data_IF_093256863356
#
_entry.id   IF_093256863356
#
_cell.length_a   1.000
_cell.length_b   1.000
_cell.length_c   1.000
_cell.angle_alpha   90.00
_cell.angle_beta   90.00
_cell.angle_gamma   90.00
#
_symmetry.space_group_name_H-M   'P 1'
#
loop_
_entity.id
_entity.type
_entity.pdbx_description
1 polymer ?
#
# COMPACT_ATOMS: atom_id res chain seq x y z
N UNK A 1 12.06 10.65 -0.69
CA UNK A 1 10.43 9.50 -1.06
C UNK A 1 9.31 9.87 0.20
N UNK A 2 8.11 10.05 -0.09
CA UNK A 2 6.54 10.70 0.23
C UNK A 2 6.73 9.17 1.45
N UNK A 3 6.80 8.26 1.02
CA UNK A 3 5.73 7.04 1.63
C UNK A 3 6.79 7.33 2.98
N UNK A 4 6.01 6.32 4.11
CA UNK A 4 6.20 6.03 5.11
C UNK A 4 6.95 4.72 5.67
N UNK A 5 8.15 4.21 5.94
CA UNK A 5 8.79 3.27 6.05
C UNK A 5 7.54 2.68 7.15
N UNK A 6 7.66 1.17 7.04
CA UNK A 6 6.56 0.19 7.84
C UNK A 6 7.51 -0.89 8.48
N UNK A 7 7.21 -1.48 9.36
CA UNK A 7 8.13 -2.29 10.09
C UNK A 7 7.19 -3.60 10.53
N UNK A 8 7.05 -4.86 10.35
CA UNK A 8 6.82 -6.03 10.11
C UNK A 8 7.64 -7.10 9.96
N UNK A 9 7.60 -7.98 10.97
CA UNK A 9 8.14 -9.47 10.86
C UNK A 9 9.92 -9.20 10.94
N UNK A 10 10.57 -8.30 12.21
CA UNK A 10 11.80 -8.30 12.19
C UNK A 10 12.05 -7.59 10.51
N UNK A 11 11.52 -7.03 9.85
CA UNK A 11 11.69 -5.88 8.53
C UNK A 11 11.38 -4.58 8.52
N UNK A 12 12.18 -3.92 7.88
CA UNK A 12 11.71 -2.27 7.57
C UNK A 12 11.31 -2.06 6.45
N UNK A 13 10.13 -2.36 5.59
CA UNK A 13 9.79 -1.83 4.76
C UNK A 13 9.78 -0.54 3.67
N UNK A 14 10.67 -0.03 2.59
CA UNK A 14 10.95 0.80 2.47
C UNK A 14 10.21 1.09 0.55
N UNK A 15 9.60 1.86 0.05
CA UNK A 15 9.24 2.15 -1.33
C UNK A 15 9.61 3.58 -1.60
N UNK A 16 9.79 3.66 -3.33
CA UNK A 16 10.35 4.82 -3.59
C UNK A 16 10.01 4.90 -5.02
N UNK A 17 9.76 6.14 -6.15
CA UNK A 17 9.37 5.79 -7.53
C UNK A 17 9.85 7.20 -8.04
N UNK A 18 10.27 8.09 -7.48
CA UNK A 18 10.57 9.16 -7.56
C UNK A 18 11.94 9.48 -7.85
N UNK A 19 12.15 10.30 -9.26
CA UNK A 19 13.65 10.11 -9.66
C UNK A 19 14.70 9.16 -10.06
N UNK A 20 14.00 8.00 -10.00
CA UNK A 20 14.67 6.96 -9.61
C UNK A 20 13.67 5.50 -10.25
N UNK A 21 14.62 4.53 -10.40
CA UNK A 21 13.72 2.94 -10.70
C UNK A 21 12.51 2.73 -9.08
N UNK A 22 11.22 2.68 -9.46
CA UNK A 22 10.17 2.08 -8.57
C UNK A 22 11.24 1.18 -8.04
N UNK A 23 11.39 1.23 -6.62
CA UNK A 23 11.53 0.21 -5.76
C UNK A 23 11.00 0.09 -4.12
N UNK A 24 10.93 -1.62 -3.77
CA UNK A 24 10.43 -2.26 -3.10
C UNK A 24 11.94 -2.52 -2.02
N UNK A 25 12.12 -2.17 -0.70
CA UNK A 25 13.07 -2.84 -0.28
C UNK A 25 12.79 -2.78 1.75
N UNK A 26 13.11 -4.43 1.51
CA UNK A 26 12.70 -5.33 2.75
C UNK A 26 14.43 -5.25 3.51
N UNK A 27 14.75 -4.46 4.80
CA UNK A 27 15.63 -4.10 4.94
C UNK A 27 15.40 -4.92 6.70
N UNK A 28 16.49 -5.43 7.25
CA UNK A 28 16.70 -6.34 8.47
C UNK A 28 16.58 -4.63 9.53
N UNK A 29 15.52 -5.13 10.05
CA UNK A 29 14.95 -4.31 11.35
C UNK A 29 16.69 -4.13 12.46
N UNK A 30 17.52 -5.14 12.45
CA UNK A 30 18.49 -4.68 13.29
C UNK A 30 20.04 -3.98 12.28
N UNK A 31 19.67 -3.74 10.79
CA UNK A 31 20.65 -3.01 9.82
C UNK A 31 21.48 -1.68 10.93
N UNK A 32 22.54 -1.74 10.41
CA UNK A 32 23.36 -1.25 11.12
C UNK A 32 24.69 -0.61 10.12
N UNK A 33 24.81 0.71 10.33
CA UNK A 33 25.46 0.92 8.83
C UNK A 33 25.39 1.64 7.62
N UNK A 34 26.46 1.86 6.68
CA UNK A 34 26.22 1.88 5.58
C UNK A 34 25.49 1.06 4.78
N UNK A 35 24.25 1.41 3.93
CA UNK A 35 23.66 -0.06 3.34
C UNK A 35 24.24 0.06 1.64
N UNK A 36 24.23 -1.03 0.98
CA UNK A 36 24.19 -1.02 -0.21
C UNK A 36 22.99 -1.47 -1.01
N UNK A 37 22.09 -0.92 -1.88
CA UNK A 37 20.92 -1.68 -2.54
C UNK A 37 21.60 -2.86 -3.72
N UNK A 38 22.47 -3.37 -3.56
CA UNK A 38 22.89 -4.61 -4.27
C UNK A 38 22.23 -6.39 -3.82
N UNK A 39 21.81 -7.33 -4.94
CA UNK A 39 21.55 -8.09 -4.35
C UNK A 39 22.38 -8.98 -2.65
N UNK A 40 23.45 -9.00 -2.77
CA UNK A 40 24.25 -9.58 -1.87
C UNK A 40 24.44 -8.74 -0.56
N UNK A 41 23.77 -7.72 -0.63
CA UNK A 41 23.83 -6.38 0.53
C UNK A 41 23.88 -6.94 1.43
N UNK A 42 24.72 -6.76 2.79
CA UNK A 42 24.49 -6.69 3.75
C UNK A 42 22.99 -6.45 4.34
N UNK A 43 22.46 -6.30 5.03
CA UNK A 43 21.16 -6.21 5.41
C UNK A 43 19.95 -5.83 4.42
N UNK A 44 20.15 -5.89 3.55
CA UNK A 44 19.22 -6.52 2.39
C UNK A 44 18.44 -7.93 2.18
N UNK A 45 17.17 -8.08 2.91
CA UNK A 45 16.89 -9.45 2.92
C UNK A 45 16.34 -9.54 1.25
N UNK A 46 15.24 -8.24 0.68
CA UNK A 46 14.84 -8.35 -1.06
C UNK A 46 14.89 -7.23 -1.08
N UNK A 47 14.44 -7.19 -2.32
CA UNK A 47 14.36 -5.53 -3.04
C UNK A 47 13.56 -5.94 -4.25
N UNK A 48 12.50 -5.49 -4.63
CA UNK A 48 12.19 -5.12 -6.26
C UNK A 48 12.28 -4.31 -6.68
N UNK A 49 12.28 -3.77 -8.02
CA UNK A 49 13.40 -2.53 -8.68
C UNK A 49 11.81 -2.13 -9.44
N UNK A 50 10.45 -2.55 -9.48
CA UNK A 50 9.47 -1.59 -10.55
C UNK A 50 8.77 -1.60 -9.81
N UNK A 51 7.62 -1.88 -8.44
CA UNK A 51 6.24 -1.61 -8.30
C UNK A 51 6.67 -0.61 -6.97
N UNK A 52 7.52 -0.32 -6.71
CA UNK A 52 7.50 1.01 -5.91
C UNK A 52 6.64 2.17 -6.04
N UNK A 53 6.00 2.58 -4.93
CA UNK A 53 5.31 3.49 -4.89
C UNK A 53 5.82 4.98 -4.23
N UNK A 54 5.12 6.13 -5.21
CA UNK A 54 6.30 7.73 -5.00
C UNK A 54 4.92 7.96 -3.70
N UNK A 55 3.63 8.01 -3.82
CA UNK A 55 2.92 8.69 -2.62
C UNK A 55 2.72 7.77 -1.41
N UNK A 56 1.75 6.55 -1.83
CA UNK A 56 1.39 6.19 -1.02
C UNK A 56 2.01 5.25 0.26
N UNK A 57 1.86 5.25 0.88
CA UNK A 57 2.87 4.37 1.91
C UNK A 57 2.27 2.78 1.96
N UNK A 58 3.19 1.78 1.65
CA UNK A 58 3.14 0.09 1.72
C UNK A 58 2.44 -0.02 3.28
N UNK A 59 1.76 -0.88 3.47
CA UNK A 59 1.36 -1.51 4.68
C UNK A 59 1.34 -3.12 4.30
N UNK A 60 1.52 -3.93 5.69
CA UNK A 60 1.78 -5.14 5.91
C UNK A 60 0.44 -5.36 6.66
N UNK A 61 -0.45 -6.58 6.26
CA UNK A 61 -1.77 -7.05 6.69
C UNK A 61 -1.33 -8.81 6.59
N UNK A 62 -1.55 -9.42 7.66
CA UNK A 62 -1.12 -10.94 7.69
C UNK A 62 0.36 -10.73 7.70
N UNK A 63 0.98 -11.97 6.40
CA UNK A 63 2.12 -11.93 6.20
C UNK A 63 2.78 -11.16 4.82
N UNK A 64 1.15 -10.74 4.46
CA UNK A 64 1.37 -10.15 2.68
C UNK A 64 1.86 -8.31 3.20
N UNK A 65 2.56 -8.09 2.19
CA UNK A 65 2.99 -6.70 2.21
C UNK A 65 2.19 -6.27 0.51
N UNK A 66 1.43 -5.06 0.66
CA UNK A 66 0.66 -4.30 0.09
C UNK A 66 1.29 -2.80 -0.54
N UNK A 67 1.45 -2.86 -1.81
CA UNK A 67 1.86 -1.22 -2.45
C UNK A 67 1.42 -1.22 -2.99
N UNK A 68 0.41 0.15 -3.12
CA UNK A 68 -0.39 0.48 -4.23
C UNK A 68 0.79 1.70 -4.72
N UNK A 69 0.33 2.18 -6.43
CA UNK A 69 0.99 3.12 -7.09
C UNK A 69 -0.09 4.13 -7.51
N UNK A 70 0.54 5.60 -7.76
CA UNK A 70 0.15 6.69 -7.87
C UNK A 70 -1.22 6.08 -9.51
N UNK A 71 -1.02 5.40 -9.79
CA UNK A 71 -1.41 5.08 -11.22
C UNK A 71 -2.63 4.00 -10.68
N UNK A 72 -3.08 3.46 -9.83
CA UNK A 72 -3.79 2.64 -9.19
C UNK A 72 -3.32 1.01 -9.64
N UNK A 73 -1.52 0.69 -10.03
CA UNK A 73 -1.64 -0.30 -9.66
C UNK A 73 -0.95 -0.99 -8.50
N UNK A 74 -1.92 -2.28 -8.22
CA UNK A 74 -1.47 -2.75 -6.38
C UNK A 74 -0.62 -4.05 -6.86
N UNK A 75 0.47 -4.16 -5.79
CA UNK A 75 0.99 -5.25 -5.86
C UNK A 75 0.98 -5.93 -4.57
N UNK A 76 0.70 -7.09 -4.47
CA UNK A 76 1.14 -8.06 -3.51
C UNK A 76 2.15 -9.23 -2.86
N UNK A 77 3.09 -9.32 -1.94
CA UNK A 77 4.40 -9.60 -1.71
C UNK A 77 3.91 -10.52 -0.52
N UNK A 78 4.71 -11.57 -0.22
CA UNK A 78 5.05 -12.50 0.87
C UNK A 78 6.24 -11.42 1.10
N UNK A 79 5.90 -11.08 2.98
CA UNK A 79 6.38 -9.75 3.46
C UNK A 79 7.90 -10.28 3.60
N UNK A 80 8.12 -11.80 4.15
CA UNK A 80 9.33 -12.52 4.89
C UNK A 80 10.49 -12.62 3.82
N UNK A 81 9.62 -12.78 1.96
CA UNK A 81 10.56 -13.84 1.12
C UNK A 81 10.42 -12.56 0.28
N UNK A 82 9.72 -11.84 0.12
CA UNK A 82 9.41 -11.34 -1.22
C UNK A 82 8.68 -11.80 -2.58
N UNK A 83 8.61 -12.87 -2.73
CA UNK A 83 7.60 -13.69 -3.61
C UNK A 83 6.35 -12.70 -3.72
N UNK A 84 6.59 -12.91 -5.17
CA UNK A 84 5.55 -11.75 -5.48
C UNK A 84 3.97 -12.76 -6.12
N UNK A 85 3.17 -12.08 -5.09
CA UNK A 85 1.76 -13.43 -5.17
C UNK A 85 1.29 -12.84 -6.00
N UNK A 86 0.68 -11.01 -6.58
CA UNK A 86 -0.22 -10.67 -7.54
C UNK A 86 0.65 -9.34 -7.82
N UNK A 87 0.51 -8.43 -9.14
CA UNK A 87 0.15 -7.36 -9.79
C UNK A 87 -1.10 -7.33 -10.69
N UNK A 88 -1.58 -6.11 -10.28
CA UNK A 88 -2.82 -5.89 -10.83
C UNK A 88 -3.58 -4.14 -10.80
N UNK A 89 -3.78 -3.91 -11.65
CA UNK A 89 -4.26 -2.66 -11.83
C UNK A 89 -5.94 -2.58 -11.50
N UNK A 90 -6.48 -1.62 -10.20
CA UNK A 90 -7.78 -1.46 -10.24
C UNK A 90 -8.60 -0.87 -11.11
N UNK A 91 -8.18 0.42 -11.52
CA UNK A 91 -8.89 1.18 -12.29
C UNK A 91 -7.89 1.69 -13.54
N UNK A 92 -8.02 2.05 -14.62
CA UNK A 92 -7.28 2.97 -15.43
C UNK A 92 -7.75 4.36 -15.44
N UNK A 93 -6.89 4.97 -16.03
CA UNK A 93 -6.76 6.83 -16.20
C UNK A 93 -7.42 7.09 -14.92
N UNK A 94 -7.42 6.66 -13.72
CA UNK A 94 -7.80 7.07 -12.35
C UNK A 94 -6.24 7.71 -11.44
N UNK A 95 -6.28 8.45 -10.66
CA UNK A 95 -4.88 8.96 -9.76
C UNK A 95 -5.42 8.17 -8.33
N UNK A 96 -3.77 7.76 -7.73
CA UNK A 96 -4.04 7.53 -6.21
C UNK A 96 -3.02 8.28 -5.52
N UNK A 97 -3.59 8.93 -4.55
CA UNK A 97 -2.77 10.19 -3.51
C UNK A 97 -2.65 9.45 -1.77
N UNK A 98 -3.81 9.03 -1.83
CA UNK A 98 -4.03 8.47 -0.38
C UNK A 98 -3.11 7.23 -0.39
N UNK A 99 -2.79 6.65 0.85
CA UNK A 99 -2.51 5.47 1.52
C UNK A 99 -3.56 4.32 1.70
N UNK A 100 -3.71 3.05 1.16
CA UNK A 100 -4.49 2.16 1.19
C UNK A 100 -4.43 1.75 2.95
N UNK A 101 -5.30 1.58 3.63
CA UNK A 101 -5.36 0.90 4.72
C UNK A 101 -6.22 -1.22 4.54
N UNK A 102 -6.07 -1.93 5.55
CA UNK A 102 -6.73 -3.04 5.57
C UNK A 102 -7.54 -3.19 7.33
N UNK A 103 -8.17 -3.35 7.20
CA UNK A 103 -9.71 -4.00 8.20
C UNK A 103 -9.95 -5.25 7.45
N UNK A 104 -10.82 -6.27 8.82
CA UNK A 104 -11.44 -7.15 8.69
C UNK A 104 -11.18 -7.97 7.52
N UNK A 105 -9.87 -8.09 6.90
CA UNK A 105 -9.87 -9.01 5.36
C UNK A 105 -10.05 -8.36 4.28
N UNK A 106 -9.71 -7.02 4.28
CA UNK A 106 -10.32 -6.21 3.42
C UNK A 106 -9.42 -5.14 3.02
N UNK A 107 -8.92 -4.77 2.18
CA UNK A 107 -8.57 -3.59 1.57
C UNK A 107 -8.84 -2.36 0.88
N UNK A 108 -8.76 -1.34 1.25
CA UNK A 108 -9.69 -0.16 1.34
C UNK A 108 -8.58 0.82 0.16
N UNK A 109 -8.85 1.10 -0.93
CA UNK A 109 -7.79 2.08 -1.59
C UNK A 109 -8.80 3.05 -2.21
N UNK A 110 -8.98 4.49 -1.59
CA UNK A 110 -9.09 5.60 -2.38
C UNK A 110 -8.41 6.23 -3.52
N UNK A 111 -9.26 6.47 -4.53
CA UNK A 111 -9.01 7.26 -5.72
C UNK A 111 -9.30 8.56 -5.35
N UNK A 112 -8.29 9.20 -6.23
CA UNK A 112 -8.57 10.94 -6.21
C UNK A 112 -9.62 11.40 -6.42
N UNK A 113 -10.67 10.64 -7.34
CA UNK A 113 -12.21 10.77 -7.87
C UNK A 113 -13.15 10.37 -6.32
N UNK A 114 -12.57 9.87 -5.83
CA UNK A 114 -13.24 9.70 -4.67
C UNK A 114 -14.16 8.18 -4.23
N UNK A 115 -13.64 7.29 -5.50
CA UNK A 115 -13.95 6.07 -5.35
C UNK A 115 -13.34 5.01 -4.55
N UNK A 116 -13.69 4.29 -3.22
CA UNK A 116 -13.14 3.27 -2.96
C UNK A 116 -13.33 1.79 -3.45
N UNK A 117 -11.97 1.61 -3.75
CA UNK A 117 -11.64 0.19 -4.44
C UNK A 117 -11.52 -0.55 -3.19
N UNK A 118 -12.57 -1.61 -2.93
CA UNK A 118 -12.43 -2.51 -1.89
C UNK A 118 -12.15 -4.08 -2.61
N UNK A 119 -10.67 -4.11 -1.78
CA UNK A 119 -10.26 -5.52 -2.48
C UNK A 119 -10.14 -6.66 -1.20
N UNK A 120 -10.39 -7.42 -1.61
CA UNK A 120 -9.98 -8.97 -0.48
C UNK A 120 -8.75 -9.02 0.19
N UNK A 121 -7.77 -9.12 1.19
CA UNK A 121 -7.10 -9.50 1.63
C UNK A 121 -6.38 -10.64 1.44
N UNK A 122 -4.97 -10.84 0.78
CA UNK A 122 -4.49 -12.09 0.40
C UNK A 122 -4.11 -12.59 -0.39
N UNK A 123 -3.36 -13.60 -1.68
CA UNK A 123 -2.40 -13.76 -2.15
C UNK A 123 -3.02 -13.92 -3.35
N UNK A 124 -4.64 -13.86 -3.81
CA UNK A 124 -4.85 -13.45 -4.97
C UNK A 124 -5.95 -11.84 -5.15
N UNK A 125 -5.67 -11.77 -6.66
CA UNK A 125 -6.24 -10.30 -6.18
C UNK A 125 -8.19 -10.46 -6.57
N UNK A 126 -8.97 -9.83 -5.54
CA UNK A 126 -10.39 -10.53 -5.74
C UNK A 126 -10.52 -8.52 -5.40
N UNK A 127 -11.44 -8.06 -6.65
CA UNK A 127 -11.99 -6.38 -6.21
C UNK A 127 -13.45 -7.25 -5.93
N UNK A 128 -13.79 -6.87 -4.39
CA UNK A 128 -14.93 -7.05 -3.85
C UNK A 128 -16.27 -5.59 -4.13
N UNK A 129 -15.86 -4.50 -4.24
CA UNK A 129 -16.72 -3.63 -4.42
C UNK A 129 -16.23 -2.52 -5.44
N UNK A 130 -16.61 -1.29 -5.63
CA UNK A 130 -15.91 0.39 -5.54
C UNK A 130 -17.75 0.55 -5.34
N UNK A 131 -16.94 1.77 -3.96
CA UNK A 131 -18.23 2.82 -3.48
C UNK A 131 -17.95 4.15 -3.64
N UNK A 132 -18.61 5.16 -4.05
CA UNK A 132 -18.69 6.13 -4.42
C UNK A 132 -18.40 7.05 -2.87
N UNK A 133 -17.59 7.88 -2.61
CA UNK A 133 -17.88 8.99 -1.94
C UNK A 133 -18.37 10.50 -2.10
N UNK A 134 -18.38 9.94 -3.67
CA UNK A 134 -18.88 11.74 -4.57
C UNK A 134 -18.52 12.82 -4.41
N UNK A 135 -17.02 12.84 -3.78
CA UNK A 135 -15.96 13.97 -3.72
C UNK A 135 -14.62 13.60 -4.11
N UNK A 136 -14.05 13.91 -4.38
CA UNK A 136 -12.26 13.87 -3.90
C UNK A 136 -11.48 13.52 -2.72
N UNK A 137 -10.88 12.48 -3.10
CA UNK A 137 -10.67 11.64 -1.77
C UNK A 137 -8.89 11.52 -1.70
N UNK A 138 -8.32 12.16 -1.11
CA UNK A 138 -7.07 12.25 -1.40
C UNK A 138 -6.12 12.03 0.15
N UNK A 139 -6.99 11.64 1.17
CA UNK A 139 -6.69 11.33 2.58
C UNK A 139 -6.83 9.87 2.75
N UNK A 140 -5.63 9.47 3.45
CA UNK A 140 -5.66 8.00 3.94
C UNK A 140 -7.02 7.80 5.05
N UNK A 141 -7.83 6.38 4.47
CA UNK A 141 -8.66 6.47 5.35
C UNK A 141 -8.57 5.59 7.03
N UNK A 142 -9.24 6.28 7.65
CA UNK A 142 -8.92 5.81 9.14
C UNK A 142 -9.97 4.63 9.71
N UNK A 143 -9.77 3.59 10.58
CA UNK A 143 -10.32 2.51 11.37
C UNK A 143 -10.28 3.01 12.35
N UNK A 144 -11.79 3.05 13.41
CA UNK A 144 -12.03 3.43 14.87
C UNK A 144 -13.06 2.56 15.31
N UNK A 145 -13.33 2.29 16.49
CA UNK A 145 -14.55 1.68 17.00
C UNK A 145 -15.64 0.53 15.85
N UNK A 146 -14.91 0.23 14.94
CA UNK A 146 -15.51 -0.58 14.00
C UNK A 146 -15.83 -0.40 12.99
N UNK A 147 -16.03 1.40 12.80
CA UNK A 147 -16.04 2.35 11.59
C UNK A 147 -14.82 2.54 10.87
N UNK A 148 -14.93 2.93 9.29
CA UNK A 148 -14.20 3.62 8.34
C UNK A 148 -14.54 4.56 8.70
N UNK A 149 -13.26 5.92 8.64
CA UNK A 149 -13.49 7.10 8.18
C UNK A 149 -13.12 7.59 7.17
N UNK A 150 -13.19 8.26 6.35
CA UNK A 150 -12.69 9.12 4.81
C UNK A 150 -13.31 10.34 4.88
N UNK A 151 -12.20 10.98 4.56
CA UNK A 151 -12.01 12.67 4.62
C UNK A 151 -11.83 13.24 3.02
N UNK A 152 -13.15 13.71 2.34
CA UNK A 152 -13.34 14.17 1.26
C UNK A 152 -13.39 15.47 1.11
N UNK A 153 -12.85 16.30 0.31
CA UNK A 153 -12.79 17.67 0.31
C UNK A 153 -13.31 19.01 1.33
N UNK A 154 -14.80 18.01 1.33
CA UNK A 154 -15.36 19.24 1.74
C UNK A 154 -16.33 18.39 3.49
N UNK A 155 -16.40 16.92 3.22
CA UNK A 155 -16.59 15.94 4.51
C UNK A 155 -15.78 15.07 5.06
N UNK A 156 -16.45 15.06 6.56
CA UNK A 156 -15.81 13.90 6.98
C UNK A 156 -17.17 12.29 6.95
N UNK A 157 -16.92 11.44 6.42
CA UNK A 157 -17.48 10.19 5.96
C UNK A 157 -17.43 9.46 6.63
N UNK A 158 -17.84 8.40 7.93
CA UNK A 158 -18.13 7.30 8.86
C UNK A 158 -18.89 6.64 7.87
N UNK A 159 -18.29 5.19 7.84
CA UNK A 159 -19.29 3.90 7.53
C UNK A 159 -18.94 3.07 8.95
N UNK A 160 -20.36 2.54 9.00
CA UNK A 160 -20.23 1.67 10.07
C UNK A 160 -20.83 0.44 9.26
N UNK A 161 -20.82 -0.67 10.25
CA UNK A 161 -21.62 -1.73 9.46
C UNK A 161 -23.16 -1.85 9.68
N UNK A 162 -23.25 -2.40 8.93
CA UNK A 162 -24.95 -2.88 9.12
C UNK A 162 -25.34 -3.71 10.18
#
# INVERSE_FOLDING_TARGET
>A
PVPTPVVAHGLVFLTTAHGGPARILAVSENAAGEMTIKPDGKNLVWADRRYGAYLQSPFVYGDELYVCRDNGVISCWDAKTGEKHFVQRMTAGVGYSASGIAADGKLYYPSEEGDVHVVKAGKEYELLAVNELGETCMAAPAVSAGMLFFRTRTKLIAVAPK
#
